data_IF_292617042289
#
_entry.id   IF_292617042289
#
_cell.length_a   1.000
_cell.length_b   1.000
_cell.length_c   1.000
_cell.angle_alpha   90.00
_cell.angle_beta   90.00
_cell.angle_gamma   90.00
#
_symmetry.space_group_name_H-M   'P 1'
#
loop_
_entity.id
_entity.type
_entity.pdbx_description
1 polymer ?
#
# COMPACT_ATOMS: atom_id res chain seq x y z
N UNK A 1 -14.97 -10.89 -2.95
CA UNK A 1 -13.26 -10.55 -2.33
C UNK A 1 -12.40 -9.86 -3.19
N UNK A 2 -11.91 -9.24 -4.16
CA UNK A 2 -10.58 -9.48 -4.69
C UNK A 2 -9.38 -9.62 -3.74
N UNK A 3 -8.24 -9.87 -4.24
CA UNK A 3 -7.05 -9.86 -3.43
C UNK A 3 -6.29 -9.19 -4.67
N UNK A 4 -5.85 -8.06 -3.89
CA UNK A 4 -5.05 -7.05 -4.56
C UNK A 4 -3.45 -7.03 -4.12
N UNK A 5 -1.90 -7.62 -5.11
CA UNK A 5 -0.85 -7.24 -4.51
C UNK A 5 -0.32 -6.22 -5.03
N UNK A 6 0.17 -5.24 -4.26
CA UNK A 6 0.66 -4.28 -4.69
C UNK A 6 2.28 -3.68 -4.78
N UNK A 7 3.01 -3.72 -5.47
CA UNK A 7 4.35 -3.02 -5.23
C UNK A 7 4.33 -1.75 -5.24
N UNK A 8 5.64 -1.01 -4.44
CA UNK A 8 6.06 0.32 -3.81
C UNK A 8 5.22 1.48 -4.67
N UNK A 9 5.50 1.35 -6.16
CA UNK A 9 5.21 2.34 -6.66
C UNK A 9 3.88 2.55 -7.40
N UNK A 10 2.72 1.30 -7.53
CA UNK A 10 1.83 1.06 -7.74
C UNK A 10 1.00 2.12 -6.42
N UNK A 11 1.52 1.13 -5.16
CA UNK A 11 1.24 1.68 -3.77
C UNK A 11 0.86 3.36 -3.66
N UNK A 12 2.21 3.70 -3.88
CA UNK A 12 2.30 5.47 -3.71
C UNK A 12 1.28 6.13 -4.07
N UNK A 13 1.38 5.22 -5.70
CA UNK A 13 0.25 6.21 -6.64
C UNK A 13 -1.22 5.82 -6.02
N UNK A 14 -1.35 4.78 -6.07
CA UNK A 14 -3.34 4.57 -5.09
C UNK A 14 -2.85 5.90 -3.96
N UNK A 15 -1.81 6.16 -2.96
CA UNK A 15 -2.09 7.16 -2.02
C UNK A 15 -1.99 8.56 -2.22
N UNK A 16 -1.52 8.97 -3.83
CA UNK A 16 -1.18 9.91 -4.47
C UNK A 16 -2.62 10.66 -4.84
N UNK A 17 -2.88 9.99 -5.61
CA UNK A 17 -4.28 10.43 -6.24
C UNK A 17 -5.61 10.43 -5.48
N UNK A 18 -6.61 11.21 -5.61
CA UNK A 18 -7.69 10.80 -4.87
C UNK A 18 -8.90 11.09 -6.25
N UNK A 19 -10.09 10.72 -5.40
CA UNK A 19 -11.26 10.31 -6.21
C UNK A 19 -12.28 11.25 -5.09
N UNK A 20 -13.20 11.99 -5.18
CA UNK A 20 -14.76 12.06 -4.48
C UNK A 20 -13.64 12.30 -2.74
N UNK A 21 -12.53 13.32 -2.90
CA UNK A 21 -12.06 13.95 -1.68
C UNK A 21 -11.13 12.74 -0.99
N UNK A 22 -11.29 11.71 -1.68
CA UNK A 22 -10.32 10.11 -0.69
C UNK A 22 -9.19 9.93 -1.56
N UNK A 23 -8.40 9.11 -0.97
CA UNK A 23 -7.17 8.76 -1.56
C UNK A 23 -7.54 7.68 -2.16
N UNK A 24 -7.05 7.17 -3.91
CA UNK A 24 -7.86 5.74 -4.74
C UNK A 24 -7.52 4.71 -3.58
N UNK A 25 -6.69 4.52 -2.85
CA UNK A 25 -6.30 3.62 -1.89
C UNK A 25 -7.49 2.89 -0.81
N UNK A 26 -7.96 4.15 -0.29
CA UNK A 26 -9.37 4.55 0.69
C UNK A 26 -10.32 3.95 0.09
N UNK A 27 -10.71 3.74 -1.41
CA UNK A 27 -11.83 3.06 -1.86
C UNK A 27 -11.33 1.37 -1.98
N UNK A 28 -10.28 1.58 -2.35
CA UNK A 28 -9.79 -0.18 -2.30
C UNK A 28 -10.09 -1.30 -0.94
N UNK A 29 -9.32 -0.19 -0.01
CA UNK A 29 -9.09 -1.07 1.39
C UNK A 29 -10.67 -1.54 1.92
N UNK A 30 -11.68 -1.15 1.77
CA UNK A 30 -12.99 -1.62 1.98
C UNK A 30 -13.02 -3.05 1.64
N UNK A 31 -12.90 -2.80 0.23
CA UNK A 31 -13.97 -3.77 -0.64
C UNK A 31 -12.75 -5.05 -1.58
N UNK A 32 -11.36 -4.72 -1.03
CA UNK A 32 -10.12 -5.44 -1.39
C UNK A 32 -9.46 -6.18 -0.24
N UNK A 33 -8.83 -7.03 -0.49
CA UNK A 33 -7.57 -7.63 0.55
C UNK A 33 -6.50 -7.39 -0.34
N UNK A 34 -5.83 -6.11 0.73
CA UNK A 34 -4.70 -5.88 -0.09
C UNK A 34 -3.37 -6.42 0.60
N UNK A 35 -3.18 -6.84 -0.14
CA UNK A 35 -1.21 -7.82 0.15
C UNK A 35 -0.37 -6.89 -0.05
N UNK A 36 1.04 -6.87 0.58
CA UNK A 36 1.65 -5.73 0.57
C UNK A 36 3.48 -6.58 0.68
N UNK A 37 4.56 -7.11 -0.22
CA UNK A 37 5.64 -8.03 0.22
C UNK A 37 6.39 -6.91 1.43
N UNK A 38 7.37 -7.62 2.07
CA UNK A 38 7.94 -6.94 3.24
C UNK A 38 8.66 -6.09 2.72
N UNK A 39 9.11 -6.14 1.88
CA UNK A 39 10.25 -5.40 0.63
C UNK A 39 9.68 -4.12 0.25
N UNK A 40 8.37 -4.19 0.13
CA UNK A 40 7.56 -2.96 -0.47
C UNK A 40 7.65 -2.02 1.40
N UNK A 41 6.73 -2.85 2.21
CA UNK A 41 7.08 -2.00 3.49
C UNK A 41 8.28 -1.34 4.06
N UNK A 42 9.11 -1.81 3.63
CA UNK A 42 10.76 -1.09 4.02
C UNK A 42 10.89 -0.24 2.75
N UNK A 43 10.59 -0.33 1.43
CA UNK A 43 10.96 0.28 0.57
C UNK A 43 9.81 1.98 0.95
N UNK A 44 8.83 1.88 1.31
CA UNK A 44 7.72 3.06 1.63
C UNK A 44 7.98 3.68 3.27
N UNK A 45 8.54 2.66 4.10
CA UNK A 45 9.12 3.51 5.37
C UNK A 45 10.42 4.17 5.45
N UNK A 46 11.40 3.74 4.32
CA UNK A 46 12.25 4.12 3.94
C UNK A 46 12.28 5.48 3.15
N UNK A 47 11.70 5.15 1.88
CA UNK A 47 12.14 6.01 0.49
C UNK A 47 10.59 6.97 0.70
N UNK A 48 9.69 6.12 0.97
CA UNK A 48 7.93 7.08 1.14
C UNK A 48 7.79 7.75 2.51
N UNK A 49 8.89 7.92 3.43
CA UNK A 49 9.19 9.05 4.41
C UNK A 49 9.40 10.51 4.13
N UNK A 50 10.32 10.56 2.82
CA UNK A 50 9.84 12.02 2.96
C UNK A 50 8.87 12.27 1.79
N UNK A 51 8.05 12.07 1.20
CA UNK A 51 6.55 11.96 0.71
C UNK A 51 5.37 12.00 1.51
N UNK A 52 4.53 12.86 0.97
CA UNK A 52 3.28 12.72 1.97
C UNK A 52 2.51 11.73 1.25
N UNK A 53 2.80 10.78 -0.16
CA UNK A 53 2.19 9.99 -0.52
C UNK A 53 2.89 8.85 0.19
N UNK A 54 3.83 8.47 0.21
CA UNK A 54 4.57 7.29 1.08
C UNK A 54 4.37 7.32 2.44
N UNK A 55 4.33 8.35 3.60
CA UNK A 55 3.73 8.56 4.82
C UNK A 55 2.41 7.84 4.64
N UNK A 56 1.52 8.06 3.92
CA UNK A 56 0.00 7.88 3.39
C UNK A 56 0.40 6.16 3.22
N UNK A 57 0.79 6.00 2.30
CA UNK A 57 0.73 4.51 2.28
C UNK A 57 1.77 3.57 3.71
N UNK A 58 2.51 4.19 4.24
CA UNK A 58 2.88 4.01 5.35
C UNK A 58 2.10 3.70 6.57
N UNK A 59 1.32 4.51 7.25
CA UNK A 59 0.40 4.79 7.58
C UNK A 59 -0.83 3.63 7.51
N UNK A 60 -1.41 3.32 6.27
CA UNK A 60 -2.40 2.19 5.97
C UNK A 60 -2.28 0.83 6.48
N UNK A 61 -0.61 0.24 6.13
CA UNK A 61 -0.02 -0.31 6.43
C UNK A 61 0.18 -0.60 8.18
N UNK A 62 0.33 0.47 9.03
CA UNK A 62 0.31 0.51 10.41
C UNK A 62 -1.23 0.32 11.03
N UNK A 63 -1.89 0.74 10.51
CA UNK A 63 -3.32 0.34 11.01
C UNK A 63 -3.80 -0.81 10.28
N UNK A 64 -2.87 -1.80 9.75
CA UNK A 64 -3.87 -3.11 9.13
C UNK A 64 -4.44 -3.11 8.34
N UNK A 65 -4.76 -2.08 7.42
CA UNK A 65 -5.71 -1.77 6.45
C UNK A 65 -5.10 -2.51 4.67
N UNK A 66 -4.04 -3.31 5.04
CA UNK A 66 -2.71 -3.64 4.05
C UNK A 66 -2.52 -4.94 4.71
N UNK A 67 -2.91 -5.92 4.27
CA UNK A 67 -1.48 -7.33 5.09
C UNK A 67 0.05 -7.41 4.02
N UNK A 68 0.92 -7.11 5.43
CA UNK A 68 2.33 -7.54 4.65
C UNK A 68 2.10 -9.30 4.61
N UNK A 69 2.53 -9.88 3.19
CA UNK A 69 2.51 -11.08 2.87
C UNK A 69 4.36 -11.32 2.60
N UNK A 70 4.94 -12.40 3.36
CA UNK A 70 5.78 -12.94 2.77
C UNK A 70 5.86 -13.86 1.44
N UNK A 71 6.27 -13.46 0.52
CA UNK A 71 6.70 -13.72 -0.73
C UNK A 71 7.48 -15.24 -1.13
N UNK A 72 6.42 -16.02 -1.52
CA UNK A 72 7.42 -17.29 -1.67
C UNK A 72 8.61 -17.26 -2.83
N UNK A 73 9.38 -17.46 -3.04
CA UNK A 73 10.52 -17.30 -4.04
C UNK A 73 10.01 -18.59 -5.25
N UNK A 74 9.26 -18.12 -6.57
CA UNK A 74 9.40 -19.15 -7.17
C UNK A 74 10.76 -19.88 -8.14
N UNK A 75 11.15 -21.33 -7.56
CA UNK A 75 12.68 -21.97 -7.52
C UNK A 75 12.06 -22.21 -9.19
#
# INVERSE_FOLDING_TARGET
MLTVAFDAAPLITACKFRAEAKLAVDHLAPVCRILVPPSVEEEVAVVGAAYADGVAAAERIARGEMEVCAVQRRQ
#
